data_IF_484024873401
#
_entry.id   IF_484024873401
#
_cell.length_a   1.000
_cell.length_b   1.000
_cell.length_c   1.000
_cell.angle_alpha   90.00
_cell.angle_beta   90.00
_cell.angle_gamma   90.00
#
_symmetry.space_group_name_H-M   'P 1'
#
loop_
_entity.id
_entity.type
_entity.pdbx_description
1 polymer ?
#
# COMPACT_ATOMS: atom_id res chain seq x y z
N UNK A 1 15.29 -0.05 -7.49
CA UNK A 1 14.74 -0.44 -6.23
C UNK A 1 15.73 -0.28 -5.40
N UNK A 2 16.56 0.39 -5.27
CA UNK A 2 18.04 0.34 -4.40
C UNK A 2 17.41 0.70 -2.97
N UNK A 3 16.31 1.40 -2.79
CA UNK A 3 16.01 1.82 -1.67
C UNK A 3 15.09 0.30 -0.77
N UNK A 4 14.73 -0.42 -1.32
CA UNK A 4 13.87 -1.00 -0.85
C UNK A 4 15.15 -2.06 -0.24
N UNK A 5 16.22 -2.33 -1.02
CA UNK A 5 17.54 -3.12 -0.34
C UNK A 5 17.75 -2.72 0.54
N UNK A 6 18.19 -1.37 0.40
CA UNK A 6 18.52 -0.33 1.86
C UNK A 6 17.60 -0.49 2.85
N UNK A 7 16.25 -1.01 2.98
CA UNK A 7 15.40 -1.43 4.16
C UNK A 7 15.75 -2.56 4.54
N UNK A 8 16.03 -3.68 3.51
CA UNK A 8 16.39 -4.86 4.32
C UNK A 8 17.64 -4.69 4.82
N UNK A 9 18.81 -4.29 4.10
CA UNK A 9 20.35 -4.18 4.94
C UNK A 9 20.02 -3.41 6.36
N UNK A 10 19.22 -2.19 6.02
CA UNK A 10 18.80 -1.88 7.80
C UNK A 10 18.54 -2.72 8.53
N UNK A 11 17.56 -3.37 8.44
CA UNK A 11 16.81 -4.35 9.19
C UNK A 11 17.68 -5.49 9.58
N UNK A 12 18.21 -5.81 8.77
CA UNK A 12 19.50 -7.17 8.99
C UNK A 12 20.68 -6.44 10.08
N UNK A 13 21.11 -5.09 9.70
CA UNK A 13 22.22 -4.78 10.42
C UNK A 13 21.78 -4.44 11.71
N UNK A 14 20.94 -3.53 11.91
CA UNK A 14 20.50 -3.00 13.28
C UNK A 14 19.44 -3.29 13.71
N UNK A 15 18.41 -4.32 13.56
CA UNK A 15 17.24 -5.01 13.86
C UNK A 15 17.57 -5.32 15.08
N UNK A 16 16.73 -5.20 15.88
CA UNK A 16 16.80 -6.07 17.01
C UNK A 16 15.44 -6.83 17.14
N UNK A 17 16.07 -8.10 17.95
CA UNK A 17 14.89 -9.17 17.95
C UNK A 17 14.04 -8.85 19.14
N UNK A 18 12.96 -9.04 18.64
CA UNK A 18 11.47 -8.61 19.52
C UNK A 18 10.24 -9.48 19.22
N UNK A 19 9.41 -10.24 20.48
CA UNK A 19 8.51 -11.14 20.19
C UNK A 19 7.45 -10.03 19.24
N UNK A 20 6.75 -11.22 18.97
CA UNK A 20 5.40 -10.56 18.18
C UNK A 20 4.02 -12.02 18.62
N UNK A 21 3.35 -11.40 18.01
CA UNK A 21 1.75 -12.09 18.54
C UNK A 21 1.50 -13.43 17.54
N UNK A 22 2.06 -14.07 16.96
CA UNK A 22 2.56 -14.89 15.90
C UNK A 22 3.44 -16.13 16.71
N UNK A 23 4.70 -15.56 17.55
CA UNK A 23 5.74 -16.42 18.24
C UNK A 23 6.65 -16.97 17.35
N UNK A 24 6.41 -16.20 16.41
CA UNK A 24 7.76 -16.45 15.02
C UNK A 24 9.16 -15.35 15.48
N UNK A 25 8.91 -14.45 16.17
CA UNK A 25 9.67 -13.17 16.49
C UNK A 25 9.80 -12.41 14.97
N UNK A 26 10.14 -11.16 15.73
CA UNK A 26 10.81 -10.43 14.45
C UNK A 26 12.14 -9.23 14.85
N UNK A 27 12.74 -9.37 13.75
CA UNK A 27 13.96 -8.50 13.98
C UNK A 27 13.69 -7.04 13.42
N UNK A 28 13.33 -6.01 14.15
CA UNK A 28 12.36 -4.71 13.86
C UNK A 28 13.63 -3.40 14.29
N UNK A 29 13.72 -2.03 13.43
CA UNK A 29 13.53 -1.06 13.47
C UNK A 29 12.67 -0.13 13.81
N UNK A 30 12.88 0.71 14.62
CA UNK A 30 11.98 1.79 15.18
C UNK A 30 11.98 3.14 14.34
N UNK A 31 11.00 3.41 13.36
CA UNK A 31 10.70 4.41 12.66
C UNK A 31 12.03 4.43 11.25
N UNK A 32 11.62 4.53 9.96
CA UNK A 32 12.79 4.39 8.43
C UNK A 32 11.40 4.88 7.49
N UNK A 33 12.24 5.63 6.48
CA UNK A 33 11.66 6.31 5.66
C UNK A 33 12.24 5.21 3.79
N UNK A 34 11.44 5.59 3.21
CA UNK A 34 12.04 5.65 2.12
C UNK A 34 11.06 5.88 0.57
N UNK A 35 12.14 7.09 -0.04
CA UNK A 35 11.74 7.50 -1.69
C UNK A 35 11.78 6.93 -2.89
N UNK A 36 10.22 7.50 -3.51
CA UNK A 36 10.93 6.57 -4.99
C UNK A 36 9.90 7.71 -5.72
N UNK A 37 10.36 8.44 -6.52
CA UNK A 37 10.53 9.43 -7.36
C UNK A 37 9.54 8.21 -8.19
N UNK A 38 8.22 8.73 -9.11
CA UNK A 38 7.28 7.91 -9.52
C UNK A 38 7.91 8.09 -11.55
N UNK A 39 8.24 9.30 -11.59
CA UNK A 39 9.18 9.70 -12.71
C UNK A 39 10.38 8.44 -13.24
N UNK A 40 11.06 7.99 -12.18
CA UNK A 40 11.54 6.84 -12.25
C UNK A 40 11.50 5.41 -12.93
N UNK A 41 10.13 4.80 -12.95
CA UNK A 41 8.97 4.35 -13.55
C UNK A 41 8.25 4.06 -12.68
N UNK A 42 7.53 2.81 -12.57
CA UNK A 42 6.77 2.56 -11.65
C UNK A 42 7.48 1.36 -10.48
N UNK A 43 7.44 1.62 -9.41
CA UNK A 43 8.32 0.82 -8.32
C UNK A 43 7.78 0.10 -7.88
N UNK A 44 8.12 -1.25 -8.68
CA UNK A 44 7.09 -2.47 -8.71
C UNK A 44 8.70 -3.74 -8.41
N UNK A 45 9.00 -4.11 -7.22
CA UNK A 45 10.20 -5.00 -6.94
C UNK A 45 10.81 -6.14 -8.64
N UNK A 46 11.80 -5.85 -8.63
CA UNK A 46 12.62 -6.53 -9.83
C UNK A 46 13.17 -7.59 -9.52
N UNK A 47 13.64 -7.41 -8.33
CA UNK A 47 14.54 -8.63 -7.57
C UNK A 47 14.19 -9.68 -6.63
N UNK A 48 13.04 -9.89 -6.84
CA UNK A 48 11.32 -10.89 -6.41
C UNK A 48 10.26 -10.62 -7.26
N UNK A 49 9.97 -11.84 -8.15
CA UNK A 49 8.37 -11.68 -8.78
C UNK A 49 7.13 -11.23 -7.88
N UNK A 50 6.57 -10.47 -7.70
CA UNK A 50 5.21 -9.90 -7.26
C UNK A 50 3.86 -10.57 -7.63
N UNK A 51 2.85 -10.88 -7.04
CA UNK A 51 1.38 -10.73 -8.04
C UNK A 51 0.65 -9.28 -8.33
N UNK A 52 0.95 -8.99 -9.09
CA UNK A 52 0.32 -7.46 -9.39
C UNK A 52 -1.46 -7.56 -9.53
N UNK A 53 -1.71 -8.85 -9.99
CA UNK A 53 -3.23 -8.70 -9.93
C UNK A 53 -3.61 -8.57 -8.24
N UNK A 54 -3.15 -8.98 -7.41
CA UNK A 54 -3.60 -8.75 -5.82
C UNK A 54 -3.35 -7.85 -5.49
N UNK A 55 -2.70 -6.86 -6.37
CA UNK A 55 -2.09 -5.39 -5.51
C UNK A 55 -2.86 -4.46 -6.40
N UNK A 56 -4.29 -4.93 -7.77
CA UNK A 56 -4.69 -3.58 -8.07
C UNK A 56 -5.87 -3.82 -7.93
N UNK A 57 -6.45 -5.41 -7.52
CA UNK A 57 -7.49 -5.87 -6.88
C UNK A 57 -7.75 -5.24 -5.76
N UNK A 58 -6.89 -5.37 -4.92
CA UNK A 58 -7.00 -4.62 -3.18
C UNK A 58 -7.19 -3.17 -2.76
N UNK A 59 -6.34 -2.69 -3.97
CA UNK A 59 -6.81 -1.21 -4.58
C UNK A 59 -8.01 -0.51 -4.95
N UNK A 60 -8.47 -1.87 -5.80
CA UNK A 60 -9.71 -1.30 -6.40
C UNK A 60 -11.10 -1.59 -5.07
N UNK A 61 -10.62 -2.23 -4.49
CA UNK A 61 -11.64 -2.81 -3.52
C UNK A 61 -11.65 -1.93 -2.68
N UNK A 62 -10.55 -1.39 -2.10
CA UNK A 62 -10.14 -0.39 -0.89
C UNK A 62 -11.54 1.10 -1.31
N UNK A 63 -10.66 1.12 -2.90
CA UNK A 63 -11.71 2.27 -3.00
C UNK A 63 -13.13 2.40 -3.70
N UNK A 64 -13.63 0.75 -3.39
CA UNK A 64 -14.85 0.86 -3.44
C UNK A 64 -15.96 0.55 -1.93
N UNK A 65 -15.01 1.18 -1.02
CA UNK A 65 -15.54 1.07 0.15
C UNK A 65 -15.77 -0.36 0.78
N UNK A 66 -15.45 -1.62 -0.12
CA UNK A 66 -15.43 -2.86 0.38
C UNK A 66 -15.00 -2.95 1.67
N UNK A 67 -15.45 -4.07 2.24
CA UNK A 67 -15.41 -4.63 3.09
C UNK A 67 -15.23 -6.36 3.36
N UNK A 68 -15.71 -6.73 2.41
CA UNK A 68 -16.07 -8.39 2.56
C UNK A 68 -14.99 -8.82 0.92
N UNK A 69 -14.67 -10.01 1.38
CA UNK A 69 -13.61 -10.51 0.58
C UNK A 69 -14.19 -10.89 -0.73
N UNK A 70 -15.05 -11.15 -0.79
CA UNK A 70 -16.20 -11.88 -1.48
C UNK A 70 -15.49 -11.33 -3.29
N UNK A 71 -15.09 -10.18 -3.41
CA UNK A 71 -14.89 -9.70 -4.69
C UNK A 71 -13.88 -9.75 -4.54
N UNK A 72 -12.54 -9.94 -3.92
CA UNK A 72 -11.18 -10.30 -3.97
C UNK A 72 -11.38 -11.94 -4.58
N UNK A 73 -12.14 -12.33 -3.78
CA UNK A 73 -12.00 -13.98 -4.13
C UNK A 73 -12.58 -14.45 -5.47
N UNK A 74 -13.72 -13.50 -5.85
CA UNK A 74 -14.50 -13.67 -7.49
C UNK A 74 -12.75 -13.52 -8.57
N UNK A 75 -11.45 -12.73 -7.79
CA UNK A 75 -10.84 -11.93 -9.00
C UNK A 75 -9.52 -13.12 -8.44
N UNK A 76 -9.77 -14.36 -7.81
CA UNK A 76 -9.02 -15.21 -7.78
C UNK A 76 -7.36 -14.81 -6.33
N UNK A 77 -7.67 -13.22 -5.65
CA UNK A 77 -6.95 -12.93 -4.69
C UNK A 77 -7.86 -13.44 -3.31
N UNK A 78 -7.07 -14.31 -2.68
CA UNK A 78 -6.90 -14.37 -1.26
C UNK A 78 -6.48 -14.05 -0.31
N UNK A 79 -5.71 -12.99 -0.58
CA UNK A 79 -4.59 -12.50 0.81
C UNK A 79 -5.01 -11.81 2.06
N UNK A 80 -6.64 -11.73 2.05
CA UNK A 80 -7.41 -11.06 2.94
C UNK A 80 -8.22 -12.11 3.81
N UNK A 81 -8.27 -13.54 2.92
CA UNK A 81 -9.28 -14.81 3.77
C UNK A 81 -8.84 -15.49 5.06
N UNK A 82 -7.82 -15.01 5.38
CA UNK A 82 -7.50 -15.79 6.94
C UNK A 82 -7.73 -14.74 8.07
N UNK A 83 -8.19 -13.65 7.64
CA UNK A 83 -8.63 -12.57 8.67
C UNK A 83 -10.40 -12.54 8.87
N UNK A 84 -10.97 -13.02 7.53
CA UNK A 84 -12.42 -12.86 7.54
C UNK A 84 -12.99 -14.17 8.21
N UNK A 85 -14.07 -12.90 8.51
CA UNK A 85 -15.41 -14.55 8.84
C UNK A 85 -16.25 -15.56 7.88
N UNK A 86 -16.66 -16.13 8.60
CA UNK A 86 -17.59 -17.04 8.21
C UNK A 86 -18.48 -16.96 6.83
N UNK A 87 -18.77 -15.40 6.96
CA UNK A 87 -19.51 -15.05 5.94
C UNK A 87 -18.76 -13.78 5.25
N UNK A 88 -17.81 -14.13 5.58
CA UNK A 88 -16.04 -13.07 4.34
C UNK A 88 -15.85 -11.84 4.75
N UNK A 89 -16.54 -11.40 5.79
CA UNK A 89 -16.54 -9.65 6.30
C UNK A 89 -15.35 -9.77 7.36
N UNK A 90 -14.39 -8.40 7.36
CA UNK A 90 -13.38 -8.09 7.67
C UNK A 90 -13.69 -7.01 8.55
N UNK A 91 -15.15 -6.65 9.75
CA UNK A 91 -15.39 -5.41 9.74
C UNK A 91 -15.37 -4.20 9.30
N UNK A 92 -15.01 -2.62 9.96
CA UNK A 92 -14.89 -1.87 9.31
C UNK A 92 -13.23 -1.33 8.50
N UNK A 93 -12.35 -2.48 8.06
CA UNK A 93 -11.60 -1.82 7.43
C UNK A 93 -11.32 -0.72 6.69
N UNK A 94 -9.89 -0.70 5.91
CA UNK A 94 -9.73 -0.11 4.94
C UNK A 94 -10.64 0.97 4.49
N UNK A 95 -11.06 -0.11 3.58
CA UNK A 95 -12.57 0.89 2.37
C UNK A 95 -13.05 1.46 3.06
N UNK A 96 -13.96 0.88 4.36
CA UNK A 96 -14.73 1.69 5.34
C UNK A 96 -14.23 2.79 5.37
N UNK A 97 -13.13 2.82 6.55
CA UNK A 97 -12.67 4.14 6.48
C UNK A 97 -12.56 5.50 5.78
N UNK A 98 -11.55 4.64 4.67
CA UNK A 98 -11.65 5.99 3.26
C UNK A 98 -13.00 6.02 2.88
N UNK A 99 -14.01 5.49 2.40
CA UNK A 99 -15.14 6.06 1.76
C UNK A 99 -16.29 6.13 2.48
N UNK A 100 -16.42 6.03 3.85
CA UNK A 100 -17.53 5.55 4.51
C UNK A 100 -17.17 5.95 6.05
N UNK A 101 -16.62 6.90 6.36
CA UNK A 101 -15.70 7.24 7.75
C UNK A 101 -17.19 7.62 8.56
N UNK A 102 -17.76 7.21 9.56
CA UNK A 102 -18.89 7.51 10.56
C UNK A 102 -18.50 8.76 11.38
N UNK A 103 -19.25 9.49 11.81
CA UNK A 103 -19.20 10.69 12.00
C UNK A 103 -19.83 11.03 13.78
N UNK A 104 -19.39 11.48 14.71
CA UNK A 104 -20.46 11.46 15.94
C UNK A 104 -22.11 11.52 15.85
N UNK A 105 -22.50 12.33 14.72
CA UNK A 105 -23.91 12.94 14.54
C UNK A 105 -24.44 12.24 13.17
N UNK A 106 -23.77 10.86 13.12
CA UNK A 106 -24.34 9.63 12.04
C UNK A 106 -24.10 9.84 10.80
N UNK A 107 -23.64 11.01 10.26
CA UNK A 107 -23.23 11.53 8.52
C UNK A 107 -22.03 10.58 8.65
N UNK A 108 -21.58 10.12 6.87
CA UNK A 108 -20.77 9.59 6.32
C UNK A 108 -19.96 10.48 5.92
N UNK A 109 -18.43 10.30 6.00
CA UNK A 109 -17.76 11.50 4.66
C UNK A 109 -17.01 10.43 3.77
N UNK A 110 -16.92 9.80 2.97
CA UNK A 110 -15.98 9.65 1.82
C UNK A 110 -14.81 10.21 1.79
N UNK A 111 -13.92 10.19 2.88
CA UNK A 111 -12.53 10.76 2.51
C UNK A 111 -11.43 10.64 1.23
N UNK A 112 -11.62 9.64 0.46
CA UNK A 112 -11.44 10.20 -1.19
C UNK A 112 -11.86 10.79 -2.05
N UNK A 113 -13.15 11.13 -2.02
CA UNK A 113 -13.59 12.25 -2.60
C UNK A 113 -13.29 13.71 -2.56
N UNK A 114 -13.10 13.58 -1.05
CA UNK A 114 -13.24 14.64 0.13
C UNK A 114 -11.56 15.49 -0.40
N UNK A 115 -10.68 15.01 -0.56
CA UNK A 115 -9.20 14.72 -0.95
C UNK A 115 -9.03 15.04 -2.07
N UNK A 116 -9.66 14.51 -2.96
CA UNK A 116 -9.54 14.71 -4.49
C UNK A 116 -9.96 16.30 -4.92
N UNK A 117 -11.67 16.83 -4.59
CA UNK A 117 -12.06 17.81 -4.31
C UNK A 117 -11.09 18.47 -3.57
N UNK A 118 -10.72 18.68 -2.52
CA UNK A 118 -9.60 19.31 -2.02
C UNK A 118 -8.07 19.96 -2.68
N UNK A 119 -7.82 18.69 -3.42
CA UNK A 119 -6.45 18.82 -4.46
C UNK A 119 -6.89 19.71 -5.41
N UNK A 120 -8.23 19.50 -6.00
CA UNK A 120 -8.32 20.42 -7.39
C UNK A 120 -9.04 21.79 -6.68
N UNK A 121 -9.76 22.23 -6.02
CA UNK A 121 -10.22 23.67 -5.30
C UNK A 121 -8.99 24.15 -4.81
N UNK A 122 -8.21 23.56 -4.20
CA UNK A 122 -6.83 24.30 -2.76
C UNK A 122 -5.60 23.18 -3.28
N UNK A 123 -4.69 22.95 -3.97
CA UNK A 123 -3.78 22.47 -3.88
C UNK A 123 -2.67 22.48 -3.13
N UNK A 124 -2.47 23.71 -2.77
CA UNK A 124 -1.59 24.40 -1.52
C UNK A 124 -1.64 23.54 -0.26
N UNK A 125 -2.89 23.12 -0.11
CA UNK A 125 -3.23 22.93 1.09
C UNK A 125 -2.79 21.81 1.69
N UNK A 126 -2.49 21.56 3.01
CA UNK A 126 -1.59 20.65 3.44
C UNK A 126 -2.17 19.84 4.59
N UNK A 127 -3.91 19.64 4.24
CA UNK A 127 -4.75 19.36 4.99
C UNK A 127 -4.94 17.97 3.86
N UNK A 128 -4.51 17.38 3.15
CA UNK A 128 -4.87 16.26 2.02
C UNK A 128 -4.52 15.30 2.68
N UNK A 129 -5.40 14.74 4.13
CA UNK A 129 -5.65 13.66 4.42
C UNK A 129 -6.22 12.66 4.55
N UNK A 130 -5.78 11.28 4.10
CA UNK A 130 -6.53 10.53 4.09
C UNK A 130 -6.55 9.49 5.72
N UNK A 131 -7.55 9.19 6.45
CA UNK A 131 -6.76 8.60 7.62
C UNK A 131 -7.59 6.82 8.02
N UNK A 132 -7.16 6.10 8.36
CA UNK A 132 -7.68 4.57 8.26
C UNK A 132 -7.78 4.09 9.99
N UNK A 133 -6.77 4.80 10.73
CA UNK A 133 -6.72 4.83 12.22
C UNK A 133 -8.06 5.66 12.88
N UNK A 134 -9.42 4.20 13.21
CA UNK A 134 -10.50 4.83 13.86
C UNK A 134 -10.28 4.58 15.14
N UNK A 135 -9.94 5.24 16.15
CA UNK A 135 -10.16 4.35 17.59
C UNK A 135 -11.18 4.38 17.85
N UNK A 136 -12.49 4.70 17.60
CA UNK A 136 -13.66 4.73 18.19
C UNK A 136 -13.98 2.95 17.56
N UNK A 137 -13.32 2.70 15.90
CA UNK A 137 -13.99 1.40 15.79
C UNK A 137 -12.44 0.08 15.33
N UNK A 138 -11.58 0.23 15.61
CA UNK A 138 -10.38 -0.83 16.10
C UNK A 138 -10.69 -1.83 16.67
N UNK A 139 -11.42 -2.21 17.32
CA UNK A 139 -12.05 -3.53 18.01
C UNK A 139 -12.58 -3.88 17.28
N UNK A 140 -13.29 -3.41 16.26
CA UNK A 140 -14.52 -4.08 15.50
C UNK A 140 -13.82 -4.61 14.23
N UNK A 141 -12.94 -4.18 13.66
CA UNK A 141 -11.70 -4.41 12.66
C UNK A 141 -11.24 -5.97 13.06
N UNK A 142 -11.42 -6.96 11.97
CA UNK A 142 -10.92 -8.32 12.41
C UNK A 142 -9.04 -8.11 12.11
N UNK A 143 -9.01 -6.62 11.26
CA UNK A 143 -7.27 -6.80 12.00
C UNK A 143 -6.76 -5.16 11.69
N UNK A 144 -6.55 -4.40 12.85
CA UNK A 144 -6.33 -3.29 12.29
C UNK A 144 -5.62 -2.55 11.73
N UNK A 145 -6.16 -1.30 11.01
CA UNK A 145 -4.84 -1.01 10.21
C UNK A 145 -3.91 -0.82 9.97
N UNK A 146 -2.43 -1.50 9.20
CA UNK A 146 -1.27 -1.07 9.48
C UNK A 146 -0.71 0.54 8.45
N UNK A 147 -1.50 0.43 7.60
CA UNK A 147 -1.81 1.58 6.86
C UNK A 147 -2.53 2.25 7.40
N UNK A 148 -1.98 3.77 8.45
CA UNK A 148 -2.75 4.33 9.59
C UNK A 148 -3.23 5.97 9.12
N UNK A 149 -2.45 6.25 7.98
CA UNK A 149 -3.10 7.42 7.08
C UNK A 149 -1.62 7.76 6.20
N UNK A 150 -2.15 8.34 5.00
CA UNK A 150 -1.33 9.06 3.71
C UNK A 150 -1.96 10.39 3.62
N UNK A 151 -1.08 11.42 3.65
CA UNK A 151 -1.29 12.53 2.68
C UNK A 151 -0.57 13.07 1.52
N UNK A 152 -1.58 13.87 0.57
CA UNK A 152 -1.00 14.24 -0.52
C UNK A 152 -0.28 15.30 -0.46
N UNK A 153 0.63 15.82 -1.48
CA UNK A 153 0.98 17.54 -1.60
C UNK A 153 1.28 17.28 -2.99
N UNK A 154 0.94 18.66 -3.18
CA UNK A 154 1.35 19.24 -4.37
C UNK A 154 2.21 20.50 -4.78
N UNK A 155 2.95 19.63 -5.60
CA UNK A 155 4.32 20.79 -5.91
C UNK A 155 4.51 21.31 -7.20
N UNK A 156 4.69 22.21 -7.75
CA UNK A 156 5.16 22.15 -8.87
C UNK A 156 4.20 21.58 -10.36
N UNK A 157 2.92 21.44 -10.11
CA UNK A 157 2.19 20.59 -10.81
C UNK A 157 1.74 18.72 -10.57
N UNK A 158 3.05 19.15 -9.45
CA UNK A 158 3.29 17.37 -9.39
C UNK A 158 2.64 16.99 -8.07
N UNK A 159 1.85 15.85 -8.11
CA UNK A 159 1.45 15.02 -7.28
C UNK A 159 2.41 13.87 -6.26
N UNK A 160 2.68 14.28 -4.80
CA UNK A 160 3.34 13.55 -4.35
C UNK A 160 2.32 12.83 -2.94
N UNK A 161 2.88 11.20 -2.76
CA UNK A 161 1.68 10.89 -1.75
C UNK A 161 3.17 10.59 -0.50
N UNK A 162 2.77 10.90 1.20
CA UNK A 162 3.73 9.89 1.78
C UNK A 162 2.59 8.96 2.79
N UNK A 163 2.76 7.76 2.96
CA UNK A 163 1.72 6.92 4.01
C UNK A 163 2.77 6.51 4.54
N UNK A 164 2.11 6.83 6.18
CA UNK A 164 2.69 6.39 7.57
C UNK A 164 2.04 4.60 7.70
N UNK A 165 2.57 4.29 7.63
CA UNK A 165 2.79 2.56 7.80
C UNK A 165 2.76 2.41 9.80
N UNK A 166 2.28 1.75 10.42
CA UNK A 166 2.85 1.84 11.77
C UNK A 166 3.42 0.39 12.44
N UNK A 167 3.17 -0.81 10.99
CA UNK A 167 3.53 -2.02 11.15
C UNK A 167 3.88 -2.63 9.92
N UNK A 168 5.11 -2.80 9.56
CA UNK A 168 5.83 -2.74 8.39
C UNK A 168 6.19 -4.06 7.97
N UNK A 169 5.49 -5.75 7.84
CA UNK A 169 6.49 -6.50 7.71
C UNK A 169 7.34 -6.67 6.02
N UNK A 170 8.54 -6.18 6.26
CA UNK A 170 9.37 -5.73 5.39
C UNK A 170 9.57 -6.89 4.20
N UNK A 171 9.43 -8.00 4.22
CA UNK A 171 9.56 -8.97 3.11
C UNK A 171 8.25 -9.82 2.39
N UNK A 172 7.44 -9.22 2.80
CA UNK A 172 5.80 -10.07 1.98
C UNK A 172 4.85 -8.85 1.89
N UNK A 173 4.82 -7.76 2.69
CA UNK A 173 3.88 -6.59 3.13
C UNK A 173 3.93 -5.84 2.14
N UNK A 174 5.43 -5.17 2.24
CA UNK A 174 5.85 -4.06 2.10
C UNK A 174 6.32 -3.66 0.35
N UNK A 175 6.35 -4.92 -0.05
CA UNK A 175 6.82 -4.51 -1.77
C UNK A 175 5.17 -4.38 -2.44
N UNK A 176 4.25 -4.78 -1.99
CA UNK A 176 2.89 -4.77 -2.19
C UNK A 176 1.97 -3.59 -1.57
N UNK A 177 2.84 -2.87 -0.74
CA UNK A 177 2.23 -1.71 -0.25
C UNK A 177 3.05 -0.29 -1.06
N UNK A 178 4.10 -0.89 -1.18
CA UNK A 178 5.31 0.52 -1.90
C UNK A 178 4.03 0.52 -3.23
N UNK A 179 4.19 -0.71 -4.29
CA UNK A 179 3.24 -0.78 -5.37
C UNK A 179 1.68 -0.41 -5.04
N UNK A 180 1.47 -0.72 -4.33
CA UNK A 180 -0.24 -0.11 -4.10
C UNK A 180 -0.48 1.60 -3.73
N UNK A 181 0.56 2.15 -2.75
CA UNK A 181 0.27 3.29 -2.97
C UNK A 181 0.24 4.17 -3.65
N UNK A 182 2.31 4.19 -4.85
CA UNK A 182 2.21 4.24 -6.25
C UNK A 182 1.58 4.14 -7.37
N UNK A 183 0.79 3.19 -6.99
CA UNK A 183 -0.51 3.02 -7.72
C UNK A 183 -1.34 4.21 -7.82
N UNK A 184 -1.89 3.99 -6.23
CA UNK A 184 -2.93 5.36 -5.67
C UNK A 184 -2.45 6.78 -5.95
N UNK A 185 -1.02 6.80 -6.27
CA UNK A 185 -0.89 8.04 -6.53
C UNK A 185 -0.89 8.28 -7.85
N UNK A 186 -0.90 7.34 -8.94
CA UNK A 186 -0.88 7.64 -10.46
C UNK A 186 -2.40 8.00 -10.70
N UNK A 187 -3.57 7.31 -9.52
CA UNK A 187 -4.49 7.52 -10.36
C UNK A 187 -5.45 8.99 -10.06
N UNK A 188 -4.67 8.90 -8.45
CA UNK A 188 -5.21 10.50 -8.06
C UNK A 188 -5.11 11.49 -8.71
N UNK A 189 -3.10 11.59 -9.35
CA UNK A 189 -2.89 12.34 -10.25
C UNK A 189 -3.71 12.65 -11.56
N UNK A 190 -4.25 11.45 -12.11
CA UNK A 190 -4.85 11.41 -13.32
C UNK A 190 -5.84 12.06 -13.18
N UNK A 191 -6.78 11.88 -12.28
CA UNK A 191 -8.36 12.33 -11.81
C UNK A 191 -8.22 14.04 -11.15
N UNK A 192 -7.14 14.01 -10.97
CA UNK A 192 -6.48 15.93 -10.36
C UNK A 192 -5.66 16.10 -11.87
N UNK A 193 -5.66 15.79 -13.21
CA UNK A 193 -5.18 16.45 -13.93
C UNK A 193 -3.31 17.15 -13.18
N UNK A 194 -3.06 16.49 -12.76
CA UNK A 194 -1.18 16.40 -11.91
C UNK A 194 -0.59 15.33 -12.90
N UNK A 195 0.53 15.52 -12.53
CA UNK A 195 1.63 14.94 -13.03
C UNK A 195 2.20 14.27 -11.46
N UNK A 196 2.48 12.78 -11.64
CA UNK A 196 2.69 12.14 -10.60
C UNK A 196 4.13 12.32 -10.07
N UNK A 197 4.14 12.85 -8.81
CA UNK A 197 5.75 12.89 -7.88
C UNK A 197 6.22 12.02 -7.11
N UNK A 198 6.41 11.97 -6.02
CA UNK A 198 7.29 10.96 -5.32
C UNK A 198 5.84 10.55 -4.70
N UNK A 199 6.65 9.22 -4.33
CA UNK A 199 5.69 8.05 -3.36
C UNK A 199 6.52 8.61 -2.27
N UNK A 200 6.75 8.46 -0.46
CA UNK A 200 7.09 8.69 -0.03
C UNK A 200 6.68 7.08 1.19
N UNK A 201 7.33 6.60 1.66
CA UNK A 201 6.82 5.32 2.69
C UNK A 201 7.54 5.81 4.21
N UNK A 202 7.01 5.91 4.90
CA UNK A 202 7.50 6.42 6.31
C UNK A 202 6.44 4.93 7.13
N UNK A 203 7.78 4.60 8.09
CA UNK A 203 7.74 2.91 8.98
C UNK A 203 7.43 3.27 10.24
N UNK A 204 6.58 3.05 11.05
CA UNK A 204 6.80 3.23 12.77
C UNK A 204 7.49 2.06 12.31
N UNK A 205 6.55 0.54 13.12
CA UNK A 205 7.93 -1.31 13.64
C UNK A 205 7.77 -1.11 11.73
N UNK A 206 8.98 -1.13 11.50
CA UNK A 206 9.90 -1.90 9.83
C UNK A 206 10.69 -2.83 10.37
N UNK A 207 9.86 -4.30 10.57
CA UNK A 207 10.39 -5.37 10.70
C UNK A 207 10.37 -6.76 9.63
N UNK A 208 11.54 -7.59 9.95
CA UNK A 208 11.91 -9.00 9.04
C UNK A 208 11.14 -9.91 10.35
N UNK A 209 10.10 -10.76 9.81
CA UNK A 209 10.21 -11.84 10.43
C UNK A 209 11.58 -13.13 10.56
N UNK A 210 11.97 -13.86 12.07
CA UNK A 210 12.76 -14.54 11.89
C UNK A 210 13.31 -15.57 11.05
N UNK A 211 12.17 -16.03 10.32
CA UNK A 211 12.24 -16.77 9.29
C UNK A 211 12.08 -16.70 7.70
N UNK A 212 12.32 -15.48 7.61
CA UNK A 212 12.30 -14.58 6.36
C UNK A 212 13.92 -14.40 6.43
N UNK A 213 14.67 -14.07 7.27
CA UNK A 213 16.25 -13.74 7.49
C UNK A 213 16.94 -14.44 5.70
N UNK A 214 16.49 -15.94 5.43
CA UNK A 214 17.33 -16.66 4.47
C UNK A 214 17.03 -15.90 2.96
N UNK A 215 15.89 -15.82 3.28
CA UNK A 215 15.17 -15.33 2.14
C UNK A 215 15.48 -13.95 1.39
N UNK A 216 15.40 -12.85 2.74
CA UNK A 216 15.90 -11.38 2.52
C UNK A 216 17.48 -11.49 2.37
N UNK A 217 18.35 -12.21 2.47
CA UNK A 217 19.94 -12.12 1.96
C UNK A 217 19.71 -12.39 0.89
N UNK A 218 18.99 -13.76 0.26
CA UNK A 218 18.91 -14.42 -0.92
C UNK A 218 18.63 -13.06 -2.02
N UNK A 219 17.55 -12.33 -1.55
CA UNK A 219 16.94 -11.34 -2.36
C UNK A 219 17.96 -10.77 -2.58
N UNK A 220 18.66 -10.01 -1.55
CA UNK A 220 20.35 -9.02 -1.36
C UNK A 220 21.47 -9.45 -2.51
N UNK A 221 21.23 -10.57 -2.91
CA UNK A 221 22.48 -11.01 -3.84
C UNK A 221 21.12 -10.82 -5.06
N UNK A 222 20.85 -10.51 -5.19
CA UNK A 222 19.95 -10.20 -7.04
C UNK A 222 19.81 -8.83 -7.02
N UNK A 223 20.69 -8.40 -8.41
CA UNK A 223 20.71 -7.10 -9.06
C UNK A 223 19.13 -6.86 -9.14
N UNK A 224 18.76 -5.23 -9.12
CA UNK A 224 17.75 -4.77 -9.48
C UNK A 224 17.46 -4.84 -10.61
N UNK A 225 16.94 -5.03 -11.89
CA UNK A 225 16.34 -4.69 -13.10
C UNK A 225 15.47 -3.31 -12.93
N UNK A 226 15.52 -2.60 -14.29
CA UNK A 226 15.02 -1.68 -14.92
C UNK A 226 13.20 -1.73 -14.16
N UNK A 227 13.24 -0.55 -13.95
CA UNK A 227 11.85 -0.51 -13.22
C UNK A 227 10.63 -0.40 -14.84
N UNK A 228 9.54 -0.88 -14.43
CA UNK A 228 8.30 -1.02 -15.48
C UNK A 228 7.99 0.08 -15.50
N UNK A 229 6.99 0.10 -16.67
CA UNK A 229 5.91 1.13 -16.04
C UNK A 229 4.50 1.03 -16.00
N UNK A 230 3.13 1.95 -15.52
CA UNK A 230 2.19 0.90 -15.20
C UNK A 230 1.23 1.81 -15.78
N UNK A 231 0.42 1.94 -16.96
CA UNK A 231 0.32 2.84 -17.66
C UNK A 231 -1.49 2.84 -17.49
N UNK A 232 -2.29 4.22 -17.41
CA UNK A 232 -3.78 4.59 -17.04
C UNK A 232 -4.19 4.68 -17.94
N UNK A 233 -5.55 3.77 -18.39
CA UNK A 233 -6.60 4.63 -19.50
C UNK A 233 -6.66 5.66 -19.21
N UNK A 234 -6.22 6.86 -20.59
CA UNK A 234 -6.53 8.42 -19.85
C UNK A 234 -7.70 8.57 -20.30
N UNK A 235 -9.10 7.72 -20.41
CA UNK A 235 -9.95 8.07 -20.96
C UNK A 235 -11.03 8.43 -19.27
N UNK A 236 -10.56 7.18 -18.18
CA UNK A 236 -11.17 7.36 -16.60
C UNK A 236 -10.78 8.69 -16.34
N UNK A 237 -11.90 9.72 -15.90
CA UNK A 237 -11.52 10.91 -15.18
C UNK A 237 -12.22 10.71 -13.76
N UNK A 238 -13.27 9.89 -13.44
CA UNK A 238 -13.63 9.11 -11.39
C UNK A 238 -12.80 8.21 -11.32
N UNK A 239 -12.23 8.25 -10.16
CA UNK A 239 -11.89 7.46 -9.53
C UNK A 239 -12.62 6.19 -8.98
N UNK A 240 -13.80 6.19 -8.93
CA UNK A 240 -14.52 5.36 -8.87
C UNK A 240 -15.05 3.92 -9.92
N UNK A 241 -14.49 4.55 -11.26
CA UNK A 241 -14.49 4.25 -12.63
C UNK A 241 -13.69 3.35 -13.06
N UNK A 242 -12.61 3.28 -12.71
CA UNK A 242 -11.26 2.50 -12.60
C UNK A 242 -11.74 0.96 -12.53
N UNK A 243 -11.14 -0.06 -13.72
CA UNK A 243 -11.67 -1.42 -13.83
C UNK A 243 -9.62 -1.78 -13.70
N UNK A 244 -9.77 -3.17 -13.67
CA UNK A 244 -8.73 -3.73 -13.63
C UNK A 244 -8.01 -3.47 -14.72
N UNK A 245 -8.62 -3.63 -15.94
CA UNK A 245 -9.09 -3.36 -17.92
C UNK A 245 -7.84 -2.42 -17.58
N UNK A 246 -7.63 -1.13 -17.18
CA UNK A 246 -7.39 -0.03 -16.84
C UNK A 246 -6.54 0.51 -17.02
N UNK A 247 -5.29 -0.94 -16.34
CA UNK A 247 -4.32 -1.16 -16.00
C UNK A 247 -3.28 -1.70 -16.86
N UNK A 248 -2.04 -1.18 -17.64
CA UNK A 248 -1.22 -1.40 -18.31
C UNK A 248 0.56 -1.78 -17.48
N UNK A 249 0.74 -2.86 -17.21
CA UNK A 249 1.97 -3.15 -16.92
C UNK A 249 3.00 -3.43 -18.01
N UNK A 250 3.42 -2.39 -18.48
CA UNK A 250 4.73 -2.43 -19.15
C UNK A 250 6.04 -2.64 -18.70
N UNK A 251 6.93 -3.81 -19.01
CA UNK A 251 8.68 -4.07 -19.14
C UNK A 251 8.57 -4.58 -18.07
N UNK A 252 8.04 -5.03 -17.13
CA UNK A 252 7.69 -6.01 -16.11
C UNK A 252 8.96 -7.05 -16.27
N UNK A 253 10.12 -7.02 -15.70
CA UNK A 253 11.12 -8.62 -16.18
C UNK A 253 11.52 -8.72 -14.69
N UNK A 254 11.10 -9.48 -13.38
CA UNK A 254 11.63 -9.45 -12.18
C UNK A 254 12.56 -10.67 -12.34
N UNK A 255 13.30 -11.05 -11.12
CA UNK A 255 13.79 -12.22 -10.93
C UNK A 255 12.67 -13.18 -10.29
N UNK A 256 12.69 -14.79 -10.66
CA UNK A 256 11.59 -15.35 -9.45
C UNK A 256 11.56 -15.30 -8.58
N UNK A 257 9.84 -15.44 -7.82
CA UNK A 257 9.53 -15.06 -6.75
C UNK A 257 10.51 -16.23 -6.14
N UNK A 258 10.55 -15.35 -4.66
CA UNK A 258 10.94 -15.82 -3.42
C UNK A 258 10.00 -16.35 -2.05
N UNK A 259 9.45 -18.02 -2.45
CA UNK A 259 8.42 -18.10 -1.46
C UNK A 259 9.16 -17.80 0.12
N UNK A 260 7.88 -17.73 1.10
CA UNK A 260 8.14 -17.30 2.45
C UNK A 260 7.08 -18.15 3.32
N UNK A 261 6.82 -17.97 4.23
CA UNK A 261 5.56 -18.73 5.22
C UNK A 261 5.37 -17.43 5.99
N UNK A 262 3.95 -17.37 5.78
CA UNK A 262 2.80 -16.32 6.14
C UNK A 262 2.96 -16.67 7.68
N UNK A 263 3.59 -15.39 8.55
CA UNK A 263 3.00 -15.35 10.18
C UNK A 263 1.90 -15.00 10.39
N UNK A 264 0.87 -15.87 10.81
CA UNK A 264 -0.12 -15.32 10.82
C UNK A 264 -0.41 -15.40 12.64
#
# INVERSE_FOLDING_TARGET
MLQYHQLLKLVLEQGKLKADRTGTGTYAVFGAQARFPLADGFPLLTTKKLHVNSIIYELLWFLRGDTNVKYLNEHGVTIWNEWADKDGNLGRVYGAQWCDWRTADGHSINQIDRVIEQIRTNPDSRRHIVNAWNVGETDQMALPPCHVLFQFSVQEGELSCQLYQRSADLFLGVPFNIASYALLTLIVAQVCGLQPGTFVHTFGDLHLYANHIEQAKLQLTREPRPLPSMKLNPVVKDIHDFKFEDFELVGYDPHPSIKAPIAV
#
